data_IF_796824138713
#
_entry.id   IF_796824138713
#
_cell.length_a   1.000
_cell.length_b   1.000
_cell.length_c   1.000
_cell.angle_alpha   90.00
_cell.angle_beta   90.00
_cell.angle_gamma   90.00
#
_symmetry.space_group_name_H-M   'P 1'
#
loop_
_entity.id
_entity.type
_entity.pdbx_description
1 polymer ?
#
# COMPACT_ATOMS: atom_id res chain seq x y z
N UNK A 1 -12.15 0.79 -0.38
CA UNK A 1 -13.41 0.80 0.21
C UNK A 1 -13.79 2.84 -0.50
N UNK A 2 -15.28 3.14 -0.56
CA UNK A 2 -15.78 4.47 -0.82
C UNK A 2 -15.41 5.88 -0.62
N UNK A 3 -14.40 6.22 -1.32
CA UNK A 3 -14.13 7.89 -1.35
C UNK A 3 -15.48 8.71 -1.45
N UNK A 4 -16.87 8.88 -0.34
CA UNK A 4 -18.10 9.15 -0.18
C UNK A 4 -17.96 10.28 0.41
N UNK A 5 -17.98 11.22 -0.19
CA UNK A 5 -17.84 12.73 0.21
C UNK A 5 -18.41 12.80 1.65
N UNK A 6 -17.36 13.03 2.25
CA UNK A 6 -17.33 13.42 3.99
C UNK A 6 -17.68 14.92 3.87
N UNK A 7 -17.60 15.36 2.83
CA UNK A 7 -18.11 16.93 2.73
C UNK A 7 -19.89 17.32 2.82
N UNK A 8 -20.43 16.40 2.29
CA UNK A 8 -21.73 16.70 2.50
C UNK A 8 -22.31 16.73 4.11
N UNK A 9 -22.22 15.68 4.81
CA UNK A 9 -21.98 15.07 6.25
C UNK A 9 -21.85 16.39 7.54
N UNK A 10 -20.92 17.19 7.10
CA UNK A 10 -20.64 18.39 7.85
C UNK A 10 -22.12 19.68 8.08
N UNK A 11 -22.41 19.33 6.88
CA UNK A 11 -23.51 20.79 6.57
C UNK A 11 -24.80 20.53 7.63
N UNK A 12 -24.79 19.39 8.44
CA UNK A 12 -26.12 19.32 9.14
C UNK A 12 -26.05 20.08 10.71
N UNK A 13 -24.97 20.78 11.01
CA UNK A 13 -25.19 21.78 11.92
C UNK A 13 -25.58 21.12 13.45
N UNK A 14 -24.96 20.11 13.66
CA UNK A 14 -24.72 19.05 15.36
C UNK A 14 -23.35 18.79 15.59
N UNK A 15 -22.27 19.00 15.92
CA UNK A 15 -21.09 18.36 16.77
C UNK A 15 -19.83 18.36 15.82
N UNK A 16 -18.94 18.95 16.01
CA UNK A 16 -17.40 19.33 15.94
C UNK A 16 -16.42 20.09 14.69
N UNK A 17 -16.71 21.06 14.42
CA UNK A 17 -15.71 21.66 13.53
C UNK A 17 -14.67 21.25 14.13
N UNK A 18 -14.01 21.58 15.76
CA UNK A 18 -12.75 21.46 15.96
C UNK A 18 -11.65 20.01 15.79
N UNK A 19 -12.74 19.20 15.85
CA UNK A 19 -12.00 17.44 15.23
C UNK A 19 -11.72 17.36 14.01
N UNK A 20 -12.77 18.00 13.08
CA UNK A 20 -12.76 18.18 11.65
C UNK A 20 -11.49 18.85 11.40
N UNK A 21 -10.97 20.43 11.89
CA UNK A 21 -10.04 20.54 11.05
C UNK A 21 -8.51 20.18 11.90
N UNK A 22 -8.51 19.33 13.27
CA UNK A 22 -7.35 18.32 13.73
C UNK A 22 -6.72 17.20 12.95
N UNK A 23 -7.96 16.54 12.24
CA UNK A 23 -7.90 15.72 11.08
C UNK A 23 -7.67 16.25 9.82
N UNK A 24 -7.82 17.10 9.65
CA UNK A 24 -7.82 17.45 8.26
C UNK A 24 -6.66 18.63 8.12
N UNK A 25 -5.49 18.75 8.98
CA UNK A 25 -4.44 19.18 9.20
C UNK A 25 -3.29 18.49 8.42
N UNK A 26 -3.44 17.27 8.44
CA UNK A 26 -2.71 16.35 7.69
C UNK A 26 -3.57 16.19 6.31
N UNK A 27 -4.12 16.48 5.16
CA UNK A 27 -3.98 16.41 3.98
C UNK A 27 -2.51 16.74 3.20
N UNK A 28 -1.51 15.58 3.23
CA UNK A 28 -0.75 15.08 2.83
C UNK A 28 -1.37 14.12 2.01
N UNK A 29 -1.28 14.98 0.81
CA UNK A 29 -2.80 14.35 -0.26
C UNK A 29 -1.15 13.20 -0.67
N UNK A 30 -1.28 12.13 0.04
CA UNK A 30 -0.04 11.00 -0.92
C UNK A 30 -0.79 10.76 -2.14
N UNK A 31 0.21 11.19 -3.39
CA UNK A 31 0.29 10.84 -4.20
C UNK A 31 -0.36 9.19 -4.43
N UNK A 32 -1.29 8.85 -5.17
CA UNK A 32 -1.69 7.31 -5.79
C UNK A 32 -0.07 6.67 -5.98
N UNK A 33 -0.26 5.34 -5.88
CA UNK A 33 1.32 4.54 -5.80
C UNK A 33 1.68 4.57 -7.44
N UNK A 34 0.42 4.26 -8.27
CA UNK A 34 0.79 4.73 -9.87
C UNK A 34 1.02 6.07 -10.58
N UNK A 35 1.46 7.08 -9.81
CA UNK A 35 2.23 8.25 -10.04
C UNK A 35 3.57 7.89 -9.52
N UNK A 36 3.95 7.27 -8.54
CA UNK A 36 5.33 6.96 -8.18
C UNK A 36 5.84 5.37 -8.66
N UNK A 37 5.80 4.73 -9.50
CA UNK A 37 6.05 3.94 -10.02
C UNK A 37 7.31 3.34 -9.78
N UNK A 38 8.37 4.32 -9.66
CA UNK A 38 9.65 4.19 -8.88
C UNK A 38 9.89 3.96 -7.86
N UNK A 39 9.28 4.47 -6.79
CA UNK A 39 9.12 3.78 -5.33
C UNK A 39 8.66 2.13 -5.42
N UNK A 40 7.49 1.46 -6.21
CA UNK A 40 6.89 0.69 -6.45
C UNK A 40 8.51 -0.84 -5.98
N UNK A 41 9.71 -0.43 -6.42
CA UNK A 41 10.65 -1.58 -5.90
C UNK A 41 10.81 -1.31 -5.11
N UNK A 42 10.95 -0.44 -4.22
CA UNK A 42 11.43 0.15 -2.81
C UNK A 42 10.43 -0.22 -1.85
N UNK A 43 9.23 -0.27 -1.99
CA UNK A 43 7.92 -0.47 -0.86
C UNK A 43 7.93 -1.81 -0.93
N UNK A 44 8.32 -2.89 -2.48
CA UNK A 44 7.78 -4.00 -2.64
C UNK A 44 8.91 -4.86 -1.86
N UNK A 45 10.30 -4.51 -1.90
CA UNK A 45 11.34 -5.21 -1.39
C UNK A 45 11.31 -4.74 0.44
N UNK A 46 10.85 -3.50 0.77
CA UNK A 46 10.23 -3.22 2.34
C UNK A 46 9.96 -4.53 2.66
N UNK A 47 7.93 -4.53 2.04
CA UNK A 47 7.40 -5.45 2.78
C UNK A 47 8.07 -6.63 2.43
N UNK A 48 8.63 -7.11 1.46
CA UNK A 48 9.38 -8.54 1.59
C UNK A 48 9.93 -9.27 2.83
N UNK A 49 10.87 -8.08 2.94
CA UNK A 49 11.92 -7.85 4.03
C UNK A 49 10.97 -8.57 5.06
N UNK A 50 10.18 -7.82 5.83
CA UNK A 50 9.45 -7.68 7.22
C UNK A 50 8.49 -8.91 7.00
N UNK A 51 7.89 -9.19 6.27
CA UNK A 51 7.41 -10.51 5.64
C UNK A 51 8.10 -11.84 5.71
N UNK A 52 8.95 -11.71 5.31
CA UNK A 52 10.42 -13.11 5.42
C UNK A 52 10.59 -13.10 6.92
N UNK A 53 10.62 -11.94 7.30
CA UNK A 53 11.31 -12.03 8.88
C UNK A 53 10.16 -12.27 9.74
N UNK A 54 9.04 -12.06 9.82
CA UNK A 54 7.84 -12.20 10.12
C UNK A 54 7.52 -14.19 10.16
N UNK A 55 7.81 -14.69 9.06
CA UNK A 55 7.08 -15.80 8.70
C UNK A 55 8.35 -16.61 8.57
N UNK A 56 9.28 -16.16 9.21
CA UNK A 56 11.02 -16.86 9.14
C UNK A 56 10.82 -17.60 8.20
N UNK A 57 10.78 -17.33 6.27
CA UNK A 57 11.00 -17.64 5.42
C UNK A 57 11.86 -17.50 4.46
N UNK A 58 13.09 -17.86 3.97
CA UNK A 58 14.57 -17.79 3.61
C UNK A 58 14.16 -17.03 2.08
N UNK A 59 12.94 -16.19 1.86
CA UNK A 59 12.89 -15.50 0.72
C UNK A 59 13.67 -14.43 0.53
N UNK A 60 14.65 -14.08 -0.15
CA UNK A 60 15.63 -13.15 -0.40
C UNK A 60 15.11 -11.69 -1.16
N UNK A 61 14.32 -11.80 -2.26
CA UNK A 61 13.82 -10.94 -3.35
C UNK A 61 12.77 -11.66 -4.25
N UNK A 62 12.88 -10.50 -5.56
CA UNK A 62 11.69 -10.57 -6.18
C UNK A 62 12.14 -11.09 -7.20
N UNK A 63 11.73 -11.71 -7.76
CA UNK A 63 12.27 -12.18 -9.73
C UNK A 63 12.13 -10.70 -10.45
N UNK A 64 12.87 -10.61 -11.54
CA UNK A 64 12.76 -9.29 -12.44
C UNK A 64 11.31 -9.46 -13.11
N UNK A 65 10.78 -10.76 -13.32
CA UNK A 65 9.39 -10.94 -13.41
C UNK A 65 8.47 -10.77 -12.85
N UNK A 66 8.45 -10.73 -11.43
CA UNK A 66 7.59 -10.43 -10.24
C UNK A 66 8.05 -8.71 -10.14
N UNK A 67 9.17 -8.24 -10.39
CA UNK A 67 9.25 -6.90 -10.40
C UNK A 67 8.68 -6.06 -11.76
N UNK A 68 8.85 -6.62 -12.64
CA UNK A 68 8.05 -5.90 -13.79
C UNK A 68 6.37 -5.76 -13.75
N UNK A 69 5.94 -6.67 -12.95
CA UNK A 69 4.59 -7.13 -12.91
C UNK A 69 4.65 -6.22 -12.14
N UNK A 70 4.85 -5.68 -10.99
CA UNK A 70 4.20 -5.23 -9.74
C UNK A 70 4.48 -3.85 -10.53
N UNK A 71 5.51 -3.03 -11.19
CA UNK A 71 5.36 -1.59 -11.53
C UNK A 71 4.17 -1.40 -12.76
N UNK A 72 4.00 -2.55 -13.72
CA UNK A 72 2.93 -2.40 -14.66
C UNK A 72 1.14 -2.20 -14.12
N UNK A 73 1.36 -2.87 -12.92
CA UNK A 73 0.24 -3.01 -12.18
C UNK A 73 -0.37 -1.58 -11.78
N UNK A 74 -1.17 -1.05 -11.82
CA UNK A 74 -2.12 0.27 -11.28
C UNK A 74 -2.24 0.74 -9.98
N UNK A 75 -2.44 -0.52 -9.14
CA UNK A 75 -2.34 -0.39 -8.12
C UNK A 75 -3.80 0.37 -7.50
N UNK A 76 -4.90 0.02 -7.49
CA UNK A 76 -6.16 0.81 -7.36
C UNK A 76 -6.18 1.41 -5.82
N UNK A 77 -5.69 0.12 -4.97
CA UNK A 77 -5.48 0.09 -3.29
C UNK A 77 -4.48 0.97 -2.71
N UNK A 78 -3.42 1.37 -3.69
CA UNK A 78 -2.18 1.80 -3.64
C UNK A 78 -1.06 1.23 -2.63
N UNK A 79 -0.45 1.74 -1.40
CA UNK A 79 0.42 0.54 -0.91
C UNK A 79 -0.22 -0.29 -0.23
N UNK A 80 -1.43 0.20 0.25
CA UNK A 80 -2.27 -1.48 1.02
C UNK A 80 -2.23 -2.35 0.24
N UNK A 81 -2.73 -2.30 -0.83
CA UNK A 81 -2.87 -3.67 -1.85
C UNK A 81 -1.87 -4.04 -2.18
N UNK A 82 -0.58 -3.38 -2.88
CA UNK A 82 0.94 -3.29 -2.57
C UNK A 82 1.21 -4.66 -1.23
N UNK A 83 1.41 -3.67 -0.03
CA UNK A 83 1.62 -4.47 0.89
C UNK A 83 0.80 -5.82 1.26
N UNK A 84 -0.41 -6.25 0.96
CA UNK A 84 -1.22 -7.58 1.22
C UNK A 84 -0.93 -8.43 -0.53
N UNK A 85 -0.18 -7.69 -1.33
CA UNK A 85 0.17 -8.61 -2.33
C UNK A 85 1.64 -9.58 -1.98
N UNK A 86 2.14 -8.47 -1.62
CA UNK A 86 3.92 -9.30 -1.55
C UNK A 86 3.37 -10.05 0.41
N UNK A 87 2.19 -9.63 1.00
CA UNK A 87 2.32 -11.20 1.96
C UNK A 87 1.38 -12.01 1.70
N UNK A 88 0.76 -11.69 0.58
CA UNK A 88 0.28 -13.47 0.21
C UNK A 88 1.34 -13.94 -0.81
N UNK A 89 1.93 -13.29 -1.42
CA UNK A 89 3.54 -13.98 -2.42
C UNK A 89 4.10 -14.46 -1.79
N UNK A 90 4.23 -13.75 -0.55
CA UNK A 90 5.52 -14.86 1.11
C UNK A 90 5.17 -15.52 1.50
N UNK A 91 3.69 -15.72 1.37
CA UNK A 91 2.85 -16.86 2.27
C UNK A 91 3.17 -17.84 1.08
N UNK A 92 2.97 -17.97 -0.26
CA UNK A 92 2.99 -18.85 -1.19
C UNK A 92 4.40 -19.12 -1.55
N UNK A 93 5.55 -18.68 -1.20
CA UNK A 93 7.04 -18.83 -1.70
C UNK A 93 7.42 -19.92 -1.09
N UNK A 94 7.78 -20.62 -2.39
CA UNK A 94 8.47 -22.22 -1.90
C UNK A 94 10.22 -22.06 -1.55
N UNK A 95 10.59 -21.31 -2.66
CA UNK A 95 11.80 -20.75 -2.85
C UNK A 95 12.36 -19.49 -2.13
N UNK A 96 13.66 -18.97 -2.91
CA UNK A 96 14.31 -18.02 -1.85
C UNK A 96 13.81 -17.05 -2.71
N UNK A 97 13.07 -17.03 -4.35
CA UNK A 97 12.81 -15.52 -5.01
C UNK A 97 11.28 -15.91 -5.17
N UNK A 98 10.92 -14.18 -4.94
CA UNK A 98 8.68 -14.60 -5.33
C UNK A 98 8.76 -14.29 -7.37
N UNK A 99 8.20 -15.05 -7.72
CA UNK A 99 7.96 -15.28 -9.22
C UNK A 99 6.67 -14.33 -9.50
#
# INVERSE_FOLDING_TARGET
>A
MTHRNLSQAVAEGAFREDLYYRLNVLNLTVPPLRMRREDIALLAQHFLDRCARSLRKSVLGLSAQALELLVAYSWPGNVRELENSIERATNLATGELVQ
#
